data_IF_212003780238
#
_entry.id   IF_212003780238
#
_cell.length_a   1.000
_cell.length_b   1.000
_cell.length_c   1.000
_cell.angle_alpha   90.00
_cell.angle_beta   90.00
_cell.angle_gamma   90.00
#
_symmetry.space_group_name_H-M   'P 1'
#
loop_
_entity.id
_entity.type
_entity.pdbx_description
1 polymer ?
#
# COMPACT_ATOMS: atom_id res chain seq x y z
N UNK A 1 9.66 -12.43 43.76
CA UNK A 1 9.94 -11.72 42.76
C UNK A 1 9.39 -11.30 41.57
N UNK A 2 8.65 -12.45 41.46
CA UNK A 2 7.65 -12.27 39.89
C UNK A 2 6.36 -11.50 39.88
N UNK A 3 6.12 -11.26 41.19
CA UNK A 3 4.59 -10.55 41.96
C UNK A 3 4.70 -8.60 41.28
N UNK A 4 5.89 -8.42 41.86
CA UNK A 4 6.51 -6.97 41.38
C UNK A 4 6.80 -6.95 40.31
N UNK A 5 7.36 -7.80 39.56
CA UNK A 5 7.69 -7.91 37.92
C UNK A 5 6.70 -7.67 37.14
N UNK A 6 5.62 -8.33 37.25
CA UNK A 6 4.31 -8.53 36.52
C UNK A 6 3.05 -7.10 36.78
N UNK A 7 3.07 -6.20 38.41
CA UNK A 7 2.92 -5.65 38.42
C UNK A 7 3.45 -3.87 37.53
N UNK A 8 4.89 -4.25 37.43
CA UNK A 8 5.54 -3.26 36.38
C UNK A 8 5.29 -2.87 35.43
N UNK A 9 5.10 -4.26 34.83
CA UNK A 9 4.77 -4.58 33.32
C UNK A 9 3.48 -3.91 32.50
N UNK A 10 2.30 -4.62 33.60
CA UNK A 10 0.79 -4.23 33.30
C UNK A 10 0.96 -2.78 33.43
N UNK A 11 1.10 -2.06 34.17
CA UNK A 11 1.36 -0.67 34.82
C UNK A 11 1.42 0.02 33.73
N UNK A 12 3.23 -0.61 32.79
CA UNK A 12 3.72 0.38 31.67
C UNK A 12 3.19 0.52 30.35
N UNK A 13 2.58 -1.12 30.34
CA UNK A 13 1.80 -1.52 29.38
C UNK A 13 0.28 -0.65 29.46
N UNK A 14 -0.55 -0.26 30.40
CA UNK A 14 -1.51 0.00 30.20
C UNK A 14 -1.46 1.81 29.95
N UNK A 15 -0.33 2.43 30.60
CA UNK A 15 0.45 3.32 30.33
C UNK A 15 0.04 3.83 29.16
N UNK A 16 1.17 2.69 28.46
CA UNK A 16 1.47 2.79 27.12
C UNK A 16 0.26 2.92 26.16
N UNK A 17 -1.07 2.07 26.29
CA UNK A 17 -1.89 1.94 25.69
C UNK A 17 -2.86 3.00 25.96
N UNK A 18 -2.91 3.87 27.57
CA UNK A 18 -3.81 5.48 27.39
C UNK A 18 -3.09 5.97 26.61
N UNK A 19 -1.74 6.04 26.48
CA UNK A 19 -0.65 7.57 26.00
C UNK A 19 -1.66 7.36 24.19
N UNK A 20 -1.72 5.91 23.97
CA UNK A 20 -1.73 5.69 22.10
C UNK A 20 -3.48 5.77 22.23
N UNK A 21 -4.28 5.89 22.71
CA UNK A 21 -5.77 5.88 23.14
C UNK A 21 -6.03 7.69 23.19
N UNK A 22 -5.48 8.58 23.94
CA UNK A 22 -5.29 9.96 24.04
C UNK A 22 -4.84 10.45 22.31
N UNK A 23 -3.73 9.87 22.22
CA UNK A 23 -3.00 10.28 21.19
C UNK A 23 -4.21 10.21 19.75
N UNK A 24 -4.39 9.41 19.59
CA UNK A 24 -5.16 8.42 18.62
C UNK A 24 -6.35 8.84 18.26
N UNK A 25 -7.34 9.36 19.71
CA UNK A 25 -8.73 10.09 19.93
C UNK A 25 -9.46 10.65 18.86
N UNK A 26 -8.19 12.02 18.37
CA UNK A 26 -8.38 12.84 17.83
C UNK A 26 -7.61 13.20 16.62
N UNK A 27 -7.51 11.77 16.44
CA UNK A 27 -6.43 11.57 14.96
C UNK A 27 -7.39 11.70 14.13
N UNK A 28 -7.73 13.21 13.16
CA UNK A 28 -8.47 12.85 11.84
C UNK A 28 -7.47 11.61 10.95
N UNK A 29 -8.02 10.68 10.67
CA UNK A 29 -7.59 9.76 9.58
C UNK A 29 -6.83 10.30 7.89
N UNK A 30 -7.50 11.74 7.95
CA UNK A 30 -7.84 12.17 6.65
C UNK A 30 -7.26 13.41 6.90
N UNK A 31 -6.47 13.95 7.89
CA UNK A 31 -5.46 15.25 7.72
C UNK A 31 -4.28 14.76 7.67
N UNK A 32 -3.73 15.62 6.48
CA UNK A 32 -2.74 16.21 6.16
C UNK A 32 -1.58 16.89 6.71
N UNK A 33 -1.96 17.54 7.13
CA UNK A 33 -1.67 19.03 7.89
C UNK A 33 -0.13 18.94 8.23
N UNK A 34 0.24 17.52 8.33
CA UNK A 34 1.99 17.61 8.78
C UNK A 34 2.74 16.79 7.67
N UNK A 35 1.90 16.59 6.80
CA UNK A 35 2.58 15.00 5.50
C UNK A 35 3.00 15.68 4.24
N UNK A 36 2.44 17.40 3.91
CA UNK A 36 2.49 17.94 2.51
C UNK A 36 3.39 18.97 2.69
N UNK A 37 3.92 19.58 2.00
CA UNK A 37 4.33 20.79 2.20
C UNK A 37 4.01 21.74 1.42
N UNK A 38 2.46 21.68 0.89
CA UNK A 38 1.65 22.51 0.58
C UNK A 38 0.58 23.05 1.28
N UNK A 39 0.69 24.61 1.53
CA UNK A 39 0.24 25.49 2.47
C UNK A 39 -1.01 26.08 1.54
N UNK A 40 -1.68 26.74 2.16
CA UNK A 40 -2.71 27.82 2.07
C UNK A 40 -2.49 28.81 1.08
N UNK A 41 -1.64 29.48 1.08
CA UNK A 41 -1.01 30.52 0.06
C UNK A 41 -0.67 29.46 -1.32
N UNK A 42 -0.04 28.30 -0.85
CA UNK A 42 0.29 27.81 -2.98
C UNK A 42 -0.94 27.69 -3.10
N UNK A 43 -1.95 26.80 -2.11
CA UNK A 43 -3.65 26.43 -3.03
C UNK A 43 -3.67 27.94 -3.72
N UNK A 44 -3.73 29.25 -2.93
CA UNK A 44 -4.87 30.51 -3.04
C UNK A 44 -4.07 30.93 -4.57
N UNK A 45 -2.40 30.58 -4.58
CA UNK A 45 -1.76 31.09 -5.62
C UNK A 45 -2.29 30.11 -6.74
N UNK A 46 -2.20 28.90 -7.18
CA UNK A 46 -2.50 27.76 -7.76
C UNK A 46 -3.81 28.13 -8.67
N UNK A 47 -4.79 28.60 -7.44
CA UNK A 47 -6.17 28.97 -8.18
C UNK A 47 -6.40 30.25 -8.76
N UNK A 48 -5.33 31.00 -8.69
CA UNK A 48 -5.30 32.61 -9.39
C UNK A 48 -4.40 32.40 -9.85
N UNK A 49 -3.81 31.47 -10.52
CA UNK A 49 -2.64 31.61 -12.20
C UNK A 49 -3.50 31.44 -13.10
N UNK A 50 -3.14 32.39 -13.67
CA UNK A 50 -3.32 32.76 -15.33
C UNK A 50 -3.30 31.65 -16.64
N UNK A 51 -1.85 31.23 -15.77
CA UNK A 51 -1.17 30.02 -17.23
C UNK A 51 -1.66 28.36 -16.05
N UNK A 52 -2.84 28.32 -17.15
CA UNK A 52 -3.36 26.79 -15.91
C UNK A 52 -3.60 25.95 -17.86
N UNK A 53 -2.91 24.55 -16.80
CA UNK A 53 -3.27 23.52 -18.07
C UNK A 53 -4.50 23.29 -18.66
N UNK A 54 -4.59 22.47 -19.36
CA UNK A 54 -6.29 22.09 -19.21
C UNK A 54 -7.01 21.40 -18.31
N UNK A 55 -6.29 20.51 -17.56
CA UNK A 55 -6.34 19.50 -16.81
C UNK A 55 -6.13 20.14 -15.04
N UNK A 56 -5.78 21.32 -15.20
CA UNK A 56 -5.60 22.27 -14.13
C UNK A 56 -7.48 23.20 -13.79
N UNK A 57 -7.49 23.32 -15.13
CA UNK A 57 -8.62 24.52 -15.19
C UNK A 57 -9.78 23.68 -14.54
N UNK A 58 -9.76 22.10 -15.25
CA UNK A 58 -10.63 21.17 -14.81
C UNK A 58 -10.75 21.02 -13.03
N UNK A 59 -9.73 20.46 -12.69
CA UNK A 59 -9.58 20.05 -11.08
C UNK A 59 -9.77 21.74 -10.08
N UNK A 60 -9.39 23.05 -10.52
CA UNK A 60 -10.07 23.87 -10.12
C UNK A 60 -11.98 24.28 -10.46
N UNK A 61 -12.45 24.28 -11.91
CA UNK A 61 -13.46 23.59 -11.41
C UNK A 61 -14.30 22.77 -10.23
N UNK A 62 -13.56 21.95 -10.86
CA UNK A 62 -14.05 20.23 -10.09
C UNK A 62 -13.95 20.91 -8.63
N UNK A 63 -13.29 21.70 -8.21
CA UNK A 63 -12.68 21.98 -6.78
C UNK A 63 -13.83 23.40 -6.15
N UNK A 64 -14.59 24.17 -7.22
CA UNK A 64 -15.12 25.09 -6.81
C UNK A 64 -16.65 25.06 -7.05
N UNK A 65 -16.82 23.82 -7.57
CA UNK A 65 -18.29 23.25 -8.02
C UNK A 65 -18.29 21.79 -6.28
N UNK A 66 -17.51 22.40 -5.23
CA UNK A 66 -17.30 21.25 -4.47
C UNK A 66 -17.24 19.77 -4.91
N UNK A 67 -16.78 19.19 -6.38
CA UNK A 67 -17.00 17.58 -6.31
C UNK A 67 -15.95 17.05 -5.75
N UNK A 68 -15.05 17.80 -5.60
CA UNK A 68 -13.37 17.69 -4.89
C UNK A 68 -13.48 18.79 -3.75
N UNK A 69 -12.71 17.73 -2.37
CA UNK A 69 -12.17 18.47 -1.68
C UNK A 69 -10.97 19.02 -1.47
N UNK A 70 -10.69 19.79 -0.23
CA UNK A 70 -8.92 20.25 -0.15
C UNK A 70 -7.92 19.09 -0.24
N UNK A 71 -8.18 17.84 0.64
CA UNK A 71 -7.33 17.24 0.71
C UNK A 71 -7.34 16.34 -1.33
N UNK A 72 -7.99 16.41 -1.73
CA UNK A 72 -7.76 15.60 -3.33
C UNK A 72 -7.02 16.39 -4.10
N UNK A 73 -7.19 18.15 -3.45
CA UNK A 73 -6.67 19.16 -4.54
C UNK A 73 -5.36 18.85 -3.88
N UNK A 74 -5.03 18.81 -2.74
CA UNK A 74 -3.46 18.97 -2.35
C UNK A 74 -2.86 17.84 -2.84
N UNK A 75 -3.31 16.76 -3.29
CA UNK A 75 -2.91 15.39 -3.88
C UNK A 75 -2.30 15.18 -4.91
N UNK A 76 -3.81 16.03 -5.84
CA UNK A 76 -3.29 16.44 -7.46
C UNK A 76 -2.50 17.31 -7.44
N UNK A 77 -1.89 18.23 -6.58
CA UNK A 77 -0.70 19.18 -6.71
C UNK A 77 0.41 18.55 -6.30
N UNK A 78 0.35 18.05 -5.29
CA UNK A 78 2.06 16.58 -4.58
C UNK A 78 2.02 16.09 -5.85
N UNK A 79 1.14 15.36 -6.76
CA UNK A 79 1.27 14.24 -7.60
C UNK A 79 2.43 15.46 -8.84
N UNK A 80 2.18 16.41 -9.31
CA UNK A 80 3.05 17.25 -10.14
C UNK A 80 4.25 17.45 -9.59
N UNK A 81 5.20 16.98 -8.27
CA UNK A 81 6.22 17.09 -7.56
C UNK A 81 7.07 16.04 -8.14
N UNK A 82 6.87 15.42 -9.59
CA UNK A 82 7.50 14.17 -10.01
C UNK A 82 8.92 13.87 -9.16
N UNK A 83 8.87 12.28 -8.70
CA UNK A 83 10.14 12.20 -8.69
C UNK A 83 10.62 11.11 -9.73
N UNK A 84 11.98 11.17 -10.29
CA UNK A 84 12.83 10.75 -11.61
C UNK A 84 12.32 9.19 -11.73
N UNK A 85 12.29 8.24 -10.46
CA UNK A 85 11.69 7.12 -9.93
C UNK A 85 10.46 6.06 -9.69
N UNK A 86 9.59 7.39 -9.71
CA UNK A 86 8.11 6.71 -9.65
C UNK A 86 7.55 6.26 -10.58
N UNK A 87 7.47 6.87 -12.11
CA UNK A 87 7.05 6.05 -13.36
C UNK A 87 7.99 4.78 -13.46
N UNK A 88 8.88 5.10 -13.37
CA UNK A 88 10.32 3.83 -14.14
C UNK A 88 10.38 2.93 -13.61
N UNK A 89 10.27 2.66 -12.28
CA UNK A 89 10.53 1.41 -11.69
C UNK A 89 8.84 0.66 -12.30
N UNK A 90 8.39 1.12 -12.10
CA UNK A 90 7.02 0.30 -12.53
C UNK A 90 7.03 0.17 -13.45
N UNK A 91 7.45 0.74 -14.29
CA UNK A 91 7.56 0.47 -16.12
C UNK A 91 8.78 -0.59 -16.56
N UNK A 92 9.78 -0.89 -15.75
CA UNK A 92 10.62 -2.24 -15.74
C UNK A 92 10.04 -2.93 -15.26
N UNK A 93 8.92 -3.07 -14.21
CA UNK A 93 8.60 -4.39 -13.30
C UNK A 93 7.66 -4.70 -14.66
N UNK A 94 6.79 -4.05 -14.89
CA UNK A 94 5.66 -4.52 -15.85
C UNK A 94 6.42 -5.15 -16.97
N UNK A 95 7.23 -4.41 -17.68
CA UNK A 95 8.02 -5.38 -18.69
C UNK A 95 8.90 -6.18 -18.40
N UNK A 96 9.34 -6.47 -16.95
CA UNK A 96 10.50 -7.50 -16.75
C UNK A 96 9.81 -8.87 -16.17
N UNK A 97 7.83 -8.62 -16.26
CA UNK A 97 7.16 -9.53 -15.17
C UNK A 97 6.87 -10.65 -15.74
N UNK A 98 6.79 -10.41 -17.60
CA UNK A 98 6.40 -11.96 -18.16
C UNK A 98 7.24 -12.76 -17.93
N UNK A 99 8.77 -12.77 -17.83
CA UNK A 99 9.84 -13.32 -17.94
C UNK A 99 9.81 -14.55 -16.15
N UNK A 100 9.99 -13.41 -15.43
CA UNK A 100 10.18 -14.61 -14.14
C UNK A 100 8.37 -14.78 -13.65
N UNK A 101 7.23 -14.66 -14.53
CA UNK A 101 6.16 -15.32 -14.12
C UNK A 101 6.15 -16.62 -15.12
N UNK A 102 6.63 -16.77 -16.43
CA UNK A 102 7.30 -18.01 -17.06
C UNK A 102 7.50 -18.68 -16.14
N UNK A 103 8.64 -18.11 -15.92
CA UNK A 103 10.02 -19.13 -15.14
C UNK A 103 9.14 -19.45 -14.00
N UNK A 104 8.15 -19.11 -12.95
CA UNK A 104 8.16 -19.31 -12.13
C UNK A 104 6.72 -20.90 -12.10
N UNK A 105 6.33 -20.42 -13.23
CA UNK A 105 4.87 -21.13 -14.15
C UNK A 105 5.69 -22.25 -13.90
N UNK A 106 6.69 -22.12 -15.20
CA UNK A 106 7.66 -23.57 -15.67
C UNK A 106 8.11 -24.42 -14.41
N UNK A 107 8.59 -23.83 -13.58
CA UNK A 107 9.31 -24.40 -12.32
C UNK A 107 7.99 -24.87 -11.30
N UNK A 108 6.63 -24.76 -11.16
CA UNK A 108 5.64 -25.18 -10.54
C UNK A 108 5.18 -26.80 -11.57
N UNK A 109 5.44 -27.79 -10.05
CA UNK A 109 5.60 -29.11 -10.74
C UNK A 109 3.88 -29.55 -10.47
N UNK A 110 2.97 -29.37 -9.98
CA UNK A 110 1.81 -29.98 -9.50
C UNK A 110 0.99 -28.66 -10.24
N UNK A 111 -0.47 -29.53 -10.41
CA UNK A 111 -1.53 -28.15 -10.90
C UNK A 111 -1.72 -27.65 -10.00
N UNK A 112 -2.05 -27.64 -8.08
CA UNK A 112 -2.01 -26.92 -7.28
C UNK A 112 -1.36 -25.44 -7.12
N UNK A 113 0.49 -25.71 -7.60
CA UNK A 113 1.25 -25.01 -7.59
C UNK A 113 1.27 -23.79 -8.87
N UNK A 114 1.20 -24.42 -9.80
CA UNK A 114 0.39 -23.62 -11.04
C UNK A 114 -0.63 -23.17 -10.87
N UNK A 115 -1.58 -22.96 -10.22
CA UNK A 115 -2.88 -22.39 -10.35
C UNK A 115 -2.95 -20.91 -9.50
N UNK A 116 -1.91 -21.63 -7.62
CA UNK A 116 -1.76 -20.73 -6.80
C UNK A 116 -0.20 -19.23 -7.32
N UNK A 117 0.61 -20.18 -8.34
CA UNK A 117 1.21 -19.13 -8.45
C UNK A 117 0.72 -17.88 -9.48
N UNK A 118 0.18 -18.76 -10.48
CA UNK A 118 -0.62 -17.84 -11.67
C UNK A 118 -1.44 -16.68 -10.86
N UNK A 119 -1.98 -16.98 -9.80
CA UNK A 119 -2.99 -16.39 -8.99
C UNK A 119 -2.25 -15.43 -8.78
N UNK A 120 -1.03 -15.37 -8.06
CA UNK A 120 -0.17 -14.43 -7.37
C UNK A 120 0.53 -13.32 -8.23
N UNK A 121 1.10 -14.36 -9.69
CA UNK A 121 1.52 -13.70 -10.58
C UNK A 121 0.57 -12.28 -10.94
N UNK A 122 -0.66 -12.66 -11.33
CA UNK A 122 -1.73 -12.03 -11.71
C UNK A 122 -1.96 -10.77 -10.65
N UNK A 123 -1.93 -11.40 -9.57
CA UNK A 123 -1.60 -9.80 -8.81
C UNK A 123 -0.43 -9.21 -8.17
N UNK A 124 0.47 -9.72 -8.89
CA UNK A 124 1.75 -8.27 -8.74
C UNK A 124 2.12 -7.91 -9.67
N UNK A 125 1.04 -8.47 -10.96
CA UNK A 125 0.95 -7.88 -12.33
C UNK A 125 0.05 -6.79 -12.54
N UNK A 126 -0.98 -6.84 -12.04
CA UNK A 126 -2.22 -5.64 -11.66
C UNK A 126 -1.74 -4.88 -11.37
N UNK A 127 -0.76 -4.66 -9.75
CA UNK A 127 -0.37 -3.98 -8.73
C UNK A 127 0.90 -3.34 -9.82
N UNK A 128 1.33 -3.40 -10.80
CA UNK A 128 2.84 -2.68 -10.84
C UNK A 128 1.83 -1.84 -12.28
N UNK A 129 0.97 -3.31 -13.07
CA UNK A 129 0.25 -2.32 -14.22
C UNK A 129 -0.33 -0.95 -13.54
N UNK A 130 -1.50 -1.25 -12.91
CA UNK A 130 -2.15 -0.03 -12.26
C UNK A 130 -1.17 1.24 -11.42
N UNK A 131 -0.48 0.78 -11.04
CA UNK A 131 1.03 1.95 -11.05
C UNK A 131 1.69 2.86 -12.05
N UNK A 132 2.09 1.88 -12.87
CA UNK A 132 2.70 2.32 -14.19
C UNK A 132 1.87 3.15 -15.09
N UNK A 133 0.64 3.12 -15.22
CA UNK A 133 -0.67 3.98 -15.37
C UNK A 133 -0.84 5.15 -14.49
N UNK A 134 -0.72 4.65 -13.27
CA UNK A 134 -0.43 6.02 -12.59
C UNK A 134 0.07 7.07 -13.20
N UNK A 135 1.48 6.45 -12.90
CA UNK A 135 3.07 7.88 -12.60
C UNK A 135 3.45 7.92 -14.27
N UNK A 136 2.82 7.13 -14.95
CA UNK A 136 3.42 7.35 -16.69
C UNK A 136 2.65 8.30 -17.29
N UNK A 137 1.15 8.37 -17.00
CA UNK A 137 -0.01 9.56 -18.03
C UNK A 137 -0.50 10.56 -17.32
N UNK A 138 -0.56 11.24 -18.29
CA UNK A 138 -1.60 12.48 -17.69
C UNK A 138 -2.96 12.66 -18.37
N UNK A 139 -3.43 11.81 -17.19
CA UNK A 139 -4.98 11.31 -16.58
C UNK A 139 -5.65 13.14 -16.74
N UNK A 140 -7.11 13.24 -17.16
CA UNK A 140 -7.94 13.88 -16.69
C UNK A 140 -8.16 13.71 -15.27
N UNK A 141 -8.69 14.81 -14.45
CA UNK A 141 -8.93 14.77 -13.22
C UNK A 141 -9.76 13.60 -12.63
N UNK A 142 -10.79 13.42 -13.21
CA UNK A 142 -11.65 12.61 -12.47
C UNK A 142 -11.21 10.63 -12.67
N UNK A 143 -10.41 10.71 -13.80
CA UNK A 143 -9.72 9.48 -14.44
C UNK A 143 -8.78 9.37 -13.32
N UNK A 144 -7.90 10.19 -13.33
CA UNK A 144 -6.57 10.37 -11.98
C UNK A 144 -6.68 9.45 -10.48
N UNK A 145 -8.46 10.22 -10.28
CA UNK A 145 -8.51 9.34 -8.60
C UNK A 145 -9.19 8.29 -8.69
N UNK A 146 -9.63 7.78 -10.14
CA UNK A 146 -10.09 6.38 -10.00
C UNK A 146 -9.14 5.57 -10.19
N UNK A 147 -7.93 5.66 -11.20
CA UNK A 147 -6.45 4.81 -11.38
C UNK A 147 -6.06 4.95 -9.90
N UNK A 148 -6.21 5.92 -9.23
CA UNK A 148 -5.10 6.94 -7.89
C UNK A 148 -5.85 5.04 -6.74
N UNK A 149 -7.42 5.49 -7.07
CA UNK A 149 -8.08 3.99 -6.25
C UNK A 149 -7.75 2.68 -6.72
N UNK A 150 -6.98 2.51 -7.91
CA UNK A 150 -7.06 0.84 -8.23
C UNK A 150 -5.59 0.74 -8.15
N UNK A 151 -5.12 1.47 -7.99
CA UNK A 151 -3.36 1.68 -7.98
C UNK A 151 -3.26 0.92 -6.09
N UNK A 152 -4.17 1.72 -5.40
CA UNK A 152 -4.16 1.96 -4.47
C UNK A 152 -5.04 0.05 -3.94
N UNK A 153 -5.80 -0.25 -4.49
CA UNK A 153 -6.59 -1.53 -4.35
C UNK A 153 -5.86 -2.66 -4.41
N UNK A 154 -4.84 -2.78 -5.67
CA UNK A 154 -3.63 -3.25 -6.20
C UNK A 154 -2.75 -3.31 -5.02
N UNK A 155 -2.78 -2.55 -3.86
CA UNK A 155 -1.56 -3.31 -2.70
C UNK A 155 -2.49 -4.18 -2.02
N UNK A 156 -3.58 -3.81 -1.47
CA UNK A 156 -4.07 -4.94 -0.99
C UNK A 156 -4.33 -6.40 -1.87
N UNK A 157 -4.61 -6.75 -3.41
CA UNK A 157 -4.33 -7.52 -3.69
C UNK A 157 -2.95 -8.54 -3.82
N UNK A 158 -2.09 -7.19 -4.07
CA UNK A 158 -0.71 -7.63 -3.88
C UNK A 158 -0.51 -8.23 -2.51
N UNK A 159 -0.51 -8.03 -1.28
CA UNK A 159 -0.49 -8.14 -0.20
C UNK A 159 -1.15 -9.95 0.12
N UNK A 160 -2.37 -9.93 -0.12
CA UNK A 160 -2.76 -11.35 0.12
C UNK A 160 -2.59 -12.22 -1.12
N UNK A 161 -2.70 -11.85 -2.10
CA UNK A 161 -2.24 -12.58 -3.85
C UNK A 161 -0.74 -13.20 -3.88
N UNK A 162 -0.17 -12.31 -3.27
CA UNK A 162 1.14 -12.74 -3.48
C UNK A 162 1.80 -13.91 -2.23
N UNK A 163 0.92 -14.15 -1.66
CA UNK A 163 1.45 -15.03 -0.26
C UNK A 163 0.43 -16.28 -0.54
N UNK A 164 -0.46 -16.60 -1.69
CA UNK A 164 -1.00 -17.63 -1.44
C UNK A 164 -0.30 -18.84 -1.65
N UNK A 165 0.81 -18.66 -2.96
CA UNK A 165 1.54 -20.12 -3.44
C UNK A 165 2.31 -21.03 -2.13
N UNK A 166 2.73 -20.16 -1.35
CA UNK A 166 3.52 -21.06 -0.37
C UNK A 166 2.87 -21.64 0.34
N UNK A 167 1.59 -20.95 1.36
CA UNK A 167 0.70 -22.23 2.10
C UNK A 167 0.07 -23.16 0.91
N UNK A 168 -0.41 -22.87 0.03
CA UNK A 168 -0.64 -23.71 -0.88
C UNK A 168 -0.23 -25.07 -0.94
N UNK A 169 1.19 -25.22 -0.64
CA UNK A 169 2.46 -26.49 -0.72
C UNK A 169 2.22 -26.97 0.58
N UNK A 170 2.37 -26.00 1.52
CA UNK A 170 2.92 -26.18 3.13
C UNK A 170 1.91 -26.71 3.81
N UNK A 171 0.35 -25.80 3.94
CA UNK A 171 -0.90 -26.16 5.01
C UNK A 171 -1.66 -27.11 4.54
N UNK A 172 -2.15 -27.74 5.62
CA UNK A 172 -3.29 -28.98 5.27
C UNK A 172 -4.58 -27.99 5.30
N UNK A 173 -5.40 -28.94 4.32
CA UNK A 173 -6.59 -28.42 3.41
C UNK A 173 -7.73 -27.18 4.47
N UNK A 174 -7.83 -27.20 6.33
CA UNK A 174 -8.38 -26.79 6.86
C UNK A 174 -7.64 -25.53 7.01
N UNK A 175 -6.16 -25.72 7.25
CA UNK A 175 -5.39 -24.19 7.17
C UNK A 175 -5.65 -23.66 6.65
N UNK A 176 -5.75 -24.14 5.12
CA UNK A 176 -5.36 -23.34 4.12
C UNK A 176 -6.73 -22.66 3.66
N UNK A 177 -7.92 -23.36 3.74
CA UNK A 177 -8.81 -22.85 3.69
C UNK A 177 -9.32 -21.60 5.05
N UNK A 178 -8.85 -21.47 5.95
CA UNK A 178 -8.66 -20.68 6.64
C UNK A 178 -7.78 -19.07 6.56
N UNK A 179 -6.84 -19.52 5.83
CA UNK A 179 -5.91 -18.52 5.18
C UNK A 179 -6.20 -18.10 4.35
N UNK A 180 -7.55 -18.72 3.41
CA UNK A 180 -7.56 -18.41 2.08
C UNK A 180 -8.89 -16.88 2.28
N UNK A 181 -9.80 -17.55 3.52
CA UNK A 181 -11.32 -16.77 4.15
C UNK A 181 -10.07 -15.74 4.50
N UNK A 182 -9.35 -15.60 5.74
CA UNK A 182 -9.08 -14.51 5.84
C UNK A 182 -8.48 -13.69 5.02
N UNK A 183 -7.71 -13.85 3.95
CA UNK A 183 -6.59 -13.09 3.26
C UNK A 183 -7.53 -12.66 2.20
N UNK A 184 -8.70 -13.22 1.59
CA UNK A 184 -9.60 -12.77 0.59
C UNK A 184 -10.54 -11.89 1.68
N UNK A 185 -10.88 -11.81 2.80
CA UNK A 185 -11.87 -11.12 3.52
C UNK A 185 -10.99 -9.67 3.45
N UNK A 186 -9.89 -10.22 4.29
CA UNK A 186 -8.69 -8.76 4.78
C UNK A 186 -8.65 -7.77 2.80
N UNK A 187 -8.07 -8.42 1.50
CA UNK A 187 -8.73 -7.61 0.75
C UNK A 187 -9.39 -7.14 -0.44
N UNK A 188 -10.49 -8.12 0.24
CA UNK A 188 -12.07 -7.75 -0.64
C UNK A 188 -12.39 -6.63 0.34
N UNK A 189 -12.53 -6.19 1.39
CA UNK A 189 -12.47 -5.05 2.77
C UNK A 189 -11.75 -4.03 2.42
N UNK A 190 -10.08 -4.34 2.14
CA UNK A 190 -9.00 -3.03 2.29
C UNK A 190 -10.00 -2.40 0.60
N UNK A 191 -9.87 -3.59 -0.30
CA UNK A 191 -10.60 -2.94 -1.87
C UNK A 191 -11.67 -1.85 -1.54
N UNK A 192 -12.95 -2.62 -1.21
CA UNK A 192 -13.63 -1.73 -0.84
C UNK A 192 -13.97 -0.59 -0.30
N UNK A 193 -13.23 -0.33 1.11
CA UNK A 193 -12.71 0.69 1.68
C UNK A 193 -11.99 1.67 0.74
N UNK A 194 -11.13 1.08 -0.01
CA UNK A 194 -10.57 1.91 -0.83
C UNK A 194 -11.30 2.74 -2.15
N UNK A 195 -12.29 1.74 -2.11
CA UNK A 195 -13.32 2.19 -3.43
C UNK A 195 -14.59 3.02 -2.71
N UNK A 196 -15.11 2.76 -1.84
CA UNK A 196 -16.34 3.90 -1.16
C UNK A 196 -15.35 5.27 -0.45
N UNK A 197 -14.45 4.86 0.27
CA UNK A 197 -13.15 6.07 1.11
C UNK A 197 -12.65 6.60 -0.08
N UNK A 198 -11.99 7.92 1.16
CA UNK A 198 -10.98 8.96 0.13
C UNK A 198 -9.79 8.40 0.71
N UNK A 199 -9.88 7.35 1.45
CA UNK A 199 -8.67 6.94 1.76
C UNK A 199 -7.79 7.12 1.01
N UNK A 200 -7.37 6.68 -0.32
CA UNK A 200 -6.00 6.97 -1.20
C UNK A 200 -5.54 7.81 -1.43
N UNK A 201 -6.59 9.35 -1.37
CA UNK A 201 -6.22 10.30 -1.00
C UNK A 201 -5.65 10.93 0.41
N UNK A 202 -5.58 9.81 1.24
CA UNK A 202 -5.29 10.65 2.79
C UNK A 202 -3.93 10.48 3.60
N UNK A 203 -3.83 10.30 4.66
CA UNK A 203 -2.57 10.65 5.48
C UNK A 203 -1.61 9.01 5.19
N UNK A 204 -0.45 9.53 4.55
CA UNK A 204 0.23 8.53 3.99
C UNK A 204 0.73 7.32 5.08
N UNK A 205 0.60 7.99 6.00
CA UNK A 205 1.17 6.82 7.82
C UNK A 205 -0.02 6.46 7.61
N UNK A 206 -1.22 6.63 7.79
CA UNK A 206 -2.09 5.79 8.12
C UNK A 206 -2.15 5.31 7.32
N UNK A 207 -1.82 5.11 5.26
CA UNK A 207 -2.10 3.95 4.43
C UNK A 207 -1.13 3.48 5.00
N UNK A 208 0.00 3.53 5.26
CA UNK A 208 1.56 2.66 5.46
C UNK A 208 0.90 1.55 6.65
N UNK A 209 0.36 2.32 8.08
CA UNK A 209 -0.10 1.39 8.74
C UNK A 209 -1.12 0.55 8.92
N UNK A 210 -2.13 1.17 7.65
CA UNK A 210 -3.04 -0.32 7.24
C UNK A 210 -2.67 -0.93 6.75
N UNK A 211 -1.65 -1.26 5.70
CA UNK A 211 -1.17 -2.14 4.64
C UNK A 211 -0.28 -3.07 5.46
N UNK A 212 -0.04 -2.70 6.48
CA UNK A 212 1.56 -3.44 7.32
C UNK A 212 0.13 -4.24 8.29
N UNK A 213 -0.56 -3.57 8.58
CA UNK A 213 -1.71 -4.31 9.46
C UNK A 213 -2.23 -5.47 8.89
N UNK A 214 -2.52 -5.64 7.59
CA UNK A 214 -3.50 -6.68 6.78
C UNK A 214 -2.02 -7.40 6.35
N UNK A 215 -0.45 -6.86 6.08
CA UNK A 215 0.38 -7.64 5.95
C UNK A 215 0.84 -8.79 7.06
N UNK A 216 0.59 -8.30 8.81
CA UNK A 216 0.94 -8.71 9.65
C UNK A 216 -0.70 -10.06 10.08
N UNK A 217 -1.41 -9.81 9.22
CA UNK A 217 -2.26 -10.98 9.48
C UNK A 217 -1.34 -12.34 8.85
N UNK A 218 -0.41 -12.37 7.87
CA UNK A 218 0.47 -13.56 7.72
C UNK A 218 0.85 -14.16 8.79
N UNK A 219 1.09 -13.77 10.10
CA UNK A 219 2.19 -13.85 10.93
C UNK A 219 0.86 -14.97 12.07
N UNK A 220 -0.13 -14.92 11.67
CA UNK A 220 -1.48 -15.29 12.46
C UNK A 220 -0.74 -17.31 11.89
N UNK A 221 -0.55 -17.56 11.00
CA UNK A 221 0.25 -18.75 10.59
C UNK A 221 1.54 -19.00 10.94
N UNK A 222 2.56 -17.82 11.52
CA UNK A 222 3.89 -18.01 11.36
C UNK A 222 4.28 -19.91 12.40
N UNK A 223 3.71 -20.39 13.30
CA UNK A 223 4.04 -21.64 13.56
C UNK A 223 3.82 -22.37 12.30
N UNK A 224 2.56 -22.48 11.76
CA UNK A 224 2.97 -23.35 9.87
C UNK A 224 3.54 -23.14 9.53
N UNK A 225 4.38 -21.67 8.87
CA UNK A 225 5.58 -21.33 8.64
C UNK A 225 6.70 -22.37 8.94
N UNK A 226 6.85 -22.03 10.02
CA UNK A 226 7.98 -22.44 11.07
C UNK A 226 8.20 -24.27 10.67
N UNK A 227 6.80 -24.66 10.46
CA UNK A 227 6.80 -26.45 10.72
C UNK A 227 6.80 -26.67 9.13
N UNK A 228 6.22 -26.13 8.01
CA UNK A 228 6.18 -26.58 6.76
C UNK A 228 7.80 -26.04 5.43
N UNK A 229 8.32 -24.90 6.47
CA UNK A 229 9.32 -24.40 5.29
C UNK A 229 10.57 -24.87 6.06
N UNK A 230 11.45 -25.19 5.12
CA UNK A 230 13.26 -25.27 5.20
C UNK A 230 13.62 -24.05 5.82
N UNK A 231 14.66 -24.06 6.35
CA UNK A 231 15.57 -23.21 6.92
C UNK A 231 16.10 -21.87 6.08
N UNK A 232 16.19 -22.12 4.93
CA UNK A 232 16.60 -20.93 4.20
C UNK A 232 15.28 -20.75 3.58
N UNK A 233 14.21 -21.13 3.64
CA UNK A 233 12.82 -20.27 3.01
C UNK A 233 12.06 -19.53 4.71
N UNK A 234 12.74 -20.15 5.29
CA UNK A 234 12.24 -19.02 6.62
C UNK A 234 13.02 -17.78 6.70
N UNK A 235 14.50 -18.35 6.18
CA UNK A 235 15.29 -16.82 6.40
C UNK A 235 14.97 -15.74 5.08
N UNK A 236 14.05 -16.36 3.62
CA UNK A 236 13.94 -15.59 3.38
C UNK A 236 12.03 -14.75 3.60
N UNK A 237 11.22 -15.40 3.97
CA UNK A 237 10.45 -15.33 4.89
C UNK A 237 10.15 -14.05 5.38
N UNK A 238 11.20 -13.89 6.68
CA UNK A 238 11.49 -13.16 7.57
C UNK A 238 12.39 -11.76 6.51
N UNK A 239 13.40 -12.20 5.87
CA UNK A 239 13.87 -11.13 5.04
C UNK A 239 12.80 -10.24 4.07
N UNK A 240 11.94 -11.26 3.95
CA UNK A 240 10.80 -10.47 3.07
C UNK A 240 9.47 -9.27 4.63
N UNK A 241 9.27 -10.01 5.81
CA UNK A 241 8.74 -9.40 6.57
C UNK A 241 9.81 -7.64 6.81
N UNK A 242 11.09 -8.42 6.86
CA UNK A 242 11.78 -6.99 7.67
C UNK A 242 11.77 -6.09 6.40
N UNK A 243 12.17 -6.05 4.82
CA UNK A 243 11.92 -5.33 3.87
C UNK A 243 10.59 -5.07 3.60
N UNK A 244 9.18 -5.81 3.78
CA UNK A 244 7.73 -4.69 4.10
C UNK A 244 7.71 -3.69 5.13
N UNK A 245 8.08 -3.71 6.25
CA UNK A 245 8.32 -3.23 7.36
C UNK A 245 9.21 -1.81 6.86
N UNK A 246 10.33 -2.19 6.86
CA UNK A 246 11.34 -1.04 6.22
C UNK A 246 10.78 -0.08 4.99
N UNK A 247 10.29 -0.92 3.92
CA UNK A 247 9.76 0.14 3.07
C UNK A 247 8.65 0.70 3.45
N UNK A 248 7.37 0.40 4.08
CA UNK A 248 6.65 1.01 4.80
C UNK A 248 7.01 2.20 5.64
N UNK A 249 7.85 2.28 6.32
CA UNK A 249 9.14 3.43 7.33
C UNK A 249 9.45 4.30 6.39
N UNK A 250 10.03 4.25 5.31
CA UNK A 250 10.09 5.08 4.10
C UNK A 250 9.52 4.99 3.18
N UNK A 251 8.37 5.02 2.62
CA UNK A 251 7.31 5.46 2.45
C UNK A 251 6.05 6.20 3.17
N UNK A 252 5.95 6.19 4.68
CA UNK A 252 5.80 7.44 5.36
C UNK A 252 7.02 8.48 5.77
N UNK A 253 7.85 8.25 5.43
CA UNK A 253 8.80 8.94 5.73
C UNK A 253 9.73 10.24 4.96
N UNK A 254 8.71 9.34 3.77
CA UNK A 254 9.74 10.38 2.03
C UNK A 254 10.74 10.22 2.24
N UNK A 255 11.64 9.54 2.50
CA UNK A 255 13.17 9.08 2.88
C UNK A 255 13.74 7.79 2.66
N UNK A 256 15.13 7.70 2.40
CA UNK A 256 15.72 8.41 1.40
C UNK A 256 14.95 9.27 0.19
N UNK A 257 15.21 10.38 -0.02
CA UNK A 257 15.11 11.01 -1.42
C UNK A 257 16.00 11.07 -2.48
N UNK A 258 16.73 10.10 -2.99
CA UNK A 258 17.88 10.35 -3.98
C UNK A 258 18.39 11.61 -4.44
N UNK A 259 17.07 11.62 -5.52
CA UNK A 259 17.45 12.64 -6.59
C UNK A 259 15.71 12.96 -7.02
N UNK A 260 15.53 14.04 -6.78
CA UNK A 260 14.68 15.22 -7.50
C UNK A 260 14.33 15.13 -8.87
N UNK A 261 12.93 14.82 -9.20
CA UNK A 261 12.99 14.95 -10.46
C UNK A 261 13.21 16.66 -11.36
N UNK A 262 13.72 16.53 -12.30
CA UNK A 262 14.16 17.52 -13.31
C UNK A 262 12.82 17.89 -13.69
N UNK A 263 12.64 18.85 -13.40
CA UNK A 263 11.07 19.87 -14.13
C UNK A 263 11.73 19.80 -15.24
N UNK A 264 11.15 18.61 -16.21
CA UNK A 264 10.88 19.00 -17.43
C UNK A 264 9.57 19.00 -18.13
#
# INVERSE_FOLDING_TARGET
MDAISNSVTENSCKRALNYLKEKYQNMDIFDVSGTTTITDETIKEFMQSSILCPNDKQIVELFNEKKINKLMLINYMERKVKTMFQGKIHLLLVLTSPIWITYMLLISKTLRAKIFTSIAASCMFFNFFASFLLHNFEWKPELYFLIEKIDHMGIFLMISGSCLPVPALIFNKIQFLYYIILQGLTSLFGCLFIFFSRFSTGNRITRACTYVIAGFLHALFLKDYIMGLMAKEITFFFLLAALYCLGAVAYSMKKPNPIKGNDT
#
